data_IF_973250934727
#
_entry.id   IF_973250934727
#
_cell.length_a   1.000
_cell.length_b   1.000
_cell.length_c   1.000
_cell.angle_alpha   90.00
_cell.angle_beta   90.00
_cell.angle_gamma   90.00
#
_symmetry.space_group_name_H-M   'P 1'
#
loop_
_entity.id
_entity.type
_entity.pdbx_description
1 polymer ?
#
# COMPACT_ATOMS: atom_id res chain seq x y z
N UNK A 1 -49.57 -2.58 44.31
CA UNK A 1 -48.83 -1.41 43.75
C UNK A 1 -49.35 -0.29 42.28
N UNK A 2 -49.12 0.68 41.82
CA UNK A 2 -49.48 0.77 40.45
C UNK A 2 -48.13 1.25 39.72
N UNK A 3 -47.96 0.69 38.27
CA UNK A 3 -46.76 1.12 37.54
C UNK A 3 -46.85 2.24 37.39
N UNK A 4 -45.50 2.65 37.88
CA UNK A 4 -44.37 4.45 36.93
C UNK A 4 -44.96 4.40 35.46
N UNK A 5 -44.97 3.48 34.93
CA UNK A 5 -45.46 3.87 33.62
C UNK A 5 -46.65 3.75 32.42
N UNK A 6 -46.99 2.66 33.38
CA UNK A 6 -48.80 2.50 32.36
C UNK A 6 -49.99 2.63 33.53
N UNK A 7 -49.64 2.70 34.72
CA UNK A 7 -50.72 2.99 35.86
C UNK A 7 -51.24 2.00 35.98
N UNK A 8 -51.38 0.51 35.49
CA UNK A 8 -52.25 -0.68 35.69
C UNK A 8 -51.88 -1.17 37.33
N UNK A 9 -52.49 -2.09 38.24
CA UNK A 9 -52.61 -2.18 39.24
C UNK A 9 -51.74 -4.22 39.05
N UNK A 10 -50.59 -3.83 40.22
CA UNK A 10 -50.00 -5.13 39.70
C UNK A 10 -49.73 -5.55 41.16
N UNK A 11 -49.74 -6.85 41.47
CA UNK A 11 -49.81 -7.72 42.29
C UNK A 11 -48.39 -7.05 43.87
N UNK A 12 -48.65 -6.94 44.42
CA UNK A 12 -47.27 -7.10 45.62
C UNK A 12 -45.95 -7.84 45.57
N UNK A 13 -45.31 -7.51 45.33
CA UNK A 13 -43.82 -8.53 45.38
C UNK A 13 -43.65 -8.74 43.89
N UNK A 14 -44.26 -7.99 42.28
CA UNK A 14 -43.59 -8.30 41.47
C UNK A 14 -42.19 -8.23 40.51
N UNK A 15 -41.63 -8.35 40.04
CA UNK A 15 -40.01 -7.85 39.84
C UNK A 15 -40.47 -7.06 38.52
N UNK A 16 -41.76 -6.93 37.59
CA UNK A 16 -42.23 -6.83 36.37
C UNK A 16 -43.52 -6.67 36.27
N UNK A 17 -44.12 -4.88 35.51
CA UNK A 17 -45.53 -5.23 35.07
C UNK A 17 -45.64 -6.11 34.12
N UNK A 18 -46.88 -7.16 34.43
CA UNK A 18 -47.31 -7.34 33.68
C UNK A 18 -48.35 -7.02 32.54
N UNK A 19 -48.58 -5.81 32.59
CA UNK A 19 -49.44 -5.13 31.24
C UNK A 19 -48.33 -4.42 30.41
N UNK A 20 -46.97 -4.32 30.81
CA UNK A 20 -46.39 -3.44 29.97
C UNK A 20 -44.69 -3.75 29.77
N UNK A 21 -44.56 -4.76 30.81
CA UNK A 21 -43.34 -5.07 30.92
C UNK A 21 -41.99 -4.59 31.66
N UNK A 22 -42.31 -3.06 32.41
CA UNK A 22 -41.43 -2.24 32.77
C UNK A 22 -41.00 -3.26 34.59
N UNK A 23 -39.46 -2.95 34.58
CA UNK A 23 -38.84 -3.32 35.90
C UNK A 23 -39.43 -2.55 37.32
N UNK A 24 -39.99 -2.66 38.17
CA UNK A 24 -39.86 -1.92 39.82
C UNK A 24 -38.51 -1.60 40.06
N UNK A 25 -37.55 -2.26 39.99
CA UNK A 25 -35.95 -2.28 40.31
C UNK A 25 -35.87 -0.54 39.40
N UNK A 26 -35.74 0.05 40.81
CA UNK A 26 -35.16 1.74 40.25
C UNK A 26 -33.65 1.21 40.08
N UNK A 27 -33.30 1.47 38.85
CA UNK A 27 -31.87 1.44 38.68
C UNK A 27 -30.92 2.73 40.00
N UNK A 28 -29.70 2.70 40.52
CA UNK A 28 -29.40 3.66 40.93
C UNK A 28 -28.94 4.55 40.00
N UNK A 29 -29.11 5.86 40.27
CA UNK A 29 -28.91 7.07 39.09
C UNK A 29 -27.13 6.89 39.35
N UNK A 30 -26.34 6.64 38.58
CA UNK A 30 -25.10 6.88 38.27
C UNK A 30 -24.75 8.27 38.13
N UNK A 31 -24.05 9.18 39.00
CA UNK A 31 -23.53 10.16 38.88
C UNK A 31 -22.93 10.40 37.57
N UNK A 32 -23.56 11.54 37.18
CA UNK A 32 -22.75 11.84 35.76
C UNK A 32 -21.12 12.42 36.24
N UNK A 33 -21.63 13.55 37.05
CA UNK A 33 -19.54 13.63 37.67
C UNK A 33 -18.86 12.44 37.50
N UNK A 34 -19.25 11.51 37.86
CA UNK A 34 -18.00 10.31 37.94
C UNK A 34 -17.88 9.43 36.90
N UNK A 35 -18.97 9.58 35.84
CA UNK A 35 -18.48 8.39 34.56
C UNK A 35 -17.38 10.04 33.63
N UNK A 36 -17.67 11.63 33.88
CA UNK A 36 -16.89 12.08 33.21
C UNK A 36 -15.59 11.96 33.41
N UNK A 37 -15.64 12.20 34.99
CA UNK A 37 -14.08 11.62 35.69
C UNK A 37 -13.37 10.61 35.12
N UNK A 38 -13.66 9.16 35.11
CA UNK A 38 -13.69 8.31 34.49
C UNK A 38 -12.84 8.15 32.99
N UNK A 39 -14.15 8.83 32.48
CA UNK A 39 -13.84 9.28 30.68
C UNK A 39 -12.38 10.18 30.45
N UNK A 40 -12.16 10.96 31.00
CA UNK A 40 -11.38 12.17 31.13
C UNK A 40 -9.88 11.02 31.66
N UNK A 41 -9.86 10.38 32.85
CA UNK A 41 -8.76 9.71 33.29
C UNK A 41 -8.20 8.46 32.47
N UNK A 42 -9.45 8.10 31.50
CA UNK A 42 -8.84 7.27 30.52
C UNK A 42 -8.35 7.81 28.96
N UNK A 43 -8.43 9.02 28.83
CA UNK A 43 -8.28 9.65 27.75
C UNK A 43 -6.84 10.03 28.09
N UNK A 44 -6.50 10.36 29.26
CA UNK A 44 -5.44 11.08 29.79
C UNK A 44 -4.45 9.89 29.99
N UNK A 45 -4.86 8.87 29.99
CA UNK A 45 -3.81 7.71 30.39
C UNK A 45 -3.67 7.38 28.87
N UNK A 46 -4.15 7.48 27.73
CA UNK A 46 -3.65 6.69 26.34
C UNK A 46 -3.18 7.98 25.90
N UNK A 47 -3.28 9.06 26.26
CA UNK A 47 -2.20 9.87 25.68
C UNK A 47 -0.47 10.24 26.18
N UNK A 48 -0.53 9.48 27.64
CA UNK A 48 0.76 9.48 28.17
C UNK A 48 1.12 8.43 27.88
N UNK A 49 0.22 7.11 27.81
CA UNK A 49 0.69 5.77 26.90
C UNK A 49 1.15 5.86 25.57
N UNK A 50 0.84 6.94 24.92
CA UNK A 50 1.03 7.08 23.45
C UNK A 50 2.09 8.32 23.26
N UNK A 51 2.36 9.00 24.25
CA UNK A 51 3.59 10.04 24.23
C UNK A 51 5.26 8.85 24.75
N UNK A 52 4.65 7.95 25.70
CA UNK A 52 6.12 7.26 26.08
C UNK A 52 5.97 6.35 25.31
N UNK A 53 6.04 5.62 23.69
CA UNK A 53 5.37 4.89 22.75
C UNK A 53 6.50 5.70 22.02
N UNK A 54 5.69 6.92 21.46
CA UNK A 54 6.57 8.19 20.90
C UNK A 54 8.27 8.09 20.68
N UNK A 55 8.24 8.47 22.52
CA UNK A 55 9.61 8.72 22.78
C UNK A 55 10.58 7.64 22.84
N UNK A 56 10.01 6.31 23.50
CA UNK A 56 10.69 5.66 22.99
C UNK A 56 11.26 4.91 21.55
N UNK A 57 9.96 5.36 20.63
CA UNK A 57 10.66 5.50 19.05
C UNK A 57 11.50 5.95 18.63
N UNK A 58 11.61 7.69 18.89
CA UNK A 58 12.59 8.74 18.92
C UNK A 58 13.92 8.39 19.35
N UNK A 59 14.23 8.00 21.02
CA UNK A 59 14.96 7.79 21.63
C UNK A 59 16.04 6.24 20.70
N UNK A 60 15.40 6.04 19.98
CA UNK A 60 16.17 4.68 18.97
C UNK A 60 16.49 5.02 17.50
N UNK A 61 15.85 6.04 17.18
CA UNK A 61 16.33 6.81 15.65
C UNK A 61 17.94 7.51 15.59
N UNK A 62 18.62 7.68 16.75
CA UNK A 62 19.52 8.82 16.68
C UNK A 62 20.67 7.56 17.01
N UNK A 63 21.04 6.65 16.04
CA UNK A 63 22.49 5.96 15.66
C UNK A 63 22.13 4.77 14.62
N UNK A 64 22.96 5.71 14.00
CA UNK A 64 23.73 5.42 12.76
C UNK A 64 23.42 6.05 11.45
N UNK A 65 24.70 7.07 11.71
CA UNK A 65 25.57 7.64 10.85
C UNK A 65 26.28 8.20 11.55
N UNK A 66 27.20 7.19 11.50
CA UNK A 66 28.86 7.41 11.16
C UNK A 66 29.43 7.02 10.13
N UNK A 67 29.72 7.61 9.13
CA UNK A 67 30.24 7.38 7.77
C UNK A 67 31.71 7.30 8.63
N UNK A 68 32.83 6.59 9.38
CA UNK A 68 34.35 6.40 9.34
C UNK A 68 34.89 6.71 8.19
N UNK A 69 35.64 8.02 8.11
CA UNK A 69 36.67 8.48 7.45
C UNK A 69 38.25 7.81 6.99
N UNK A 70 38.21 6.47 7.90
CA UNK A 70 39.83 6.22 7.98
C UNK A 70 40.12 4.74 7.21
N UNK A 71 40.81 5.32 6.35
CA UNK A 71 41.81 4.31 5.60
C UNK A 71 43.20 3.80 6.76
N UNK A 72 43.12 2.33 6.34
CA UNK A 72 44.37 1.95 6.48
C UNK A 72 44.66 0.79 5.43
N UNK A 73 45.87 0.66 4.47
CA UNK A 73 46.10 -0.27 3.82
C UNK A 73 45.66 -0.63 2.47
N UNK A 74 46.65 -0.54 1.62
CA UNK A 74 48.19 -0.45 1.08
C UNK A 74 48.22 -2.44 1.51
N UNK A 75 47.36 -3.16 0.26
CA UNK A 75 47.55 -4.84 0.52
C UNK A 75 48.41 -4.84 -0.99
N UNK A 76 48.92 -5.83 -1.19
CA UNK A 76 50.39 -5.49 -1.94
C UNK A 76 50.36 -6.25 -3.28
N UNK A 77 50.90 -5.16 -3.88
CA UNK A 77 51.09 -6.10 -5.65
C UNK A 77 51.40 -6.95 -5.49
N UNK A 78 51.09 -7.69 -6.49
CA UNK A 78 51.38 -8.90 -6.87
C UNK A 78 52.24 -8.88 -8.12
N UNK A 79 53.60 -8.57 -7.90
CA UNK A 79 54.11 -8.49 -9.41
C UNK A 79 55.55 -8.31 -8.52
N UNK A 80 56.32 -9.63 -7.96
CA UNK A 80 57.64 -10.42 -7.77
C UNK A 80 57.36 -10.83 -6.69
N UNK A 81 57.52 -12.31 -7.11
CA UNK A 81 57.64 -13.84 -6.47
C UNK A 81 59.04 -14.08 -6.70
N UNK A 82 60.05 -14.62 -6.05
CA UNK A 82 61.47 -14.60 -6.16
C UNK A 82 61.28 -16.06 -6.77
N UNK A 83 62.44 -16.38 -7.54
CA UNK A 83 62.13 -17.68 -8.19
C UNK A 83 62.96 -18.70 -7.31
N UNK A 84 62.36 -20.12 -7.19
CA UNK A 84 62.79 -21.23 -6.63
C UNK A 84 64.14 -21.53 -6.80
N UNK A 85 65.15 -22.18 -6.46
CA UNK A 85 66.52 -22.61 -6.28
C UNK A 85 65.96 -23.95 -6.38
N UNK A 86 66.36 -24.38 -7.48
CA UNK A 86 66.70 -26.31 -7.54
C UNK A 86 67.51 -26.20 -8.00
N UNK A 87 68.54 -26.57 -6.78
CA UNK A 87 69.54 -27.65 -7.48
C UNK A 87 69.58 -28.79 -7.44
N UNK A 88 70.29 -29.74 -8.62
CA UNK A 88 70.06 -30.68 -8.82
C UNK A 88 69.70 -31.87 -9.32
N UNK A 89 69.71 -32.06 -10.47
CA UNK A 89 69.03 -33.26 -11.56
C UNK A 89 69.55 -32.68 -12.96
N UNK A 90 70.31 -34.29 -13.30
CA UNK A 90 70.93 -34.22 -14.38
C UNK A 90 70.05 -33.79 -16.00
N UNK A 91 71.14 -33.11 -16.99
CA UNK A 91 70.61 -33.06 -17.81
C UNK A 91 69.55 -34.10 -19.14
N UNK A 92 69.15 -33.46 -19.72
CA UNK A 92 68.53 -34.27 -20.87
C UNK A 92 68.13 -33.23 -22.01
N UNK A 93 68.64 -33.98 -22.91
CA UNK A 93 68.75 -33.25 -24.46
C UNK A 93 67.47 -32.66 -24.86
N UNK A 94 67.33 -31.57 -25.90
CA UNK A 94 66.09 -31.28 -27.02
C UNK A 94 65.01 -31.77 -26.57
N UNK A 95 63.68 -30.45 -26.62
CA UNK A 95 62.43 -31.12 -26.81
C UNK A 95 62.37 -29.42 -27.59
N UNK A 96 61.30 -29.77 -28.64
CA UNK A 96 60.80 -28.38 -29.74
C UNK A 96 60.15 -27.40 -28.73
N UNK A 97 60.20 -26.16 -29.25
CA UNK A 97 59.34 -25.03 -28.70
C UNK A 97 57.90 -25.39 -28.52
N UNK A 98 56.88 -25.66 -27.30
CA UNK A 98 56.11 -25.49 -27.06
C UNK A 98 54.80 -24.03 -28.17
N UNK A 99 54.02 -25.23 -28.55
CA UNK A 99 52.95 -24.29 -29.42
C UNK A 99 52.36 -23.31 -28.78
N UNK A 100 52.31 -21.88 -29.36
CA UNK A 100 51.09 -20.90 -28.79
C UNK A 100 50.09 -21.28 -28.20
N UNK A 101 49.74 -20.63 -27.27
CA UNK A 101 48.41 -20.60 -26.45
C UNK A 101 47.50 -20.39 -27.55
N UNK A 102 46.25 -21.13 -27.65
CA UNK A 102 45.06 -20.10 -28.04
C UNK A 102 44.75 -19.17 -28.04
N UNK A 103 44.77 -18.38 -29.17
CA UNK A 103 43.81 -17.22 -28.70
C UNK A 103 42.63 -16.40 -27.77
N UNK A 104 42.50 -16.30 -26.72
CA UNK A 104 41.20 -16.41 -26.55
C UNK A 104 40.17 -15.29 -26.87
N UNK A 105 39.30 -15.65 -27.23
CA UNK A 105 37.74 -14.96 -27.96
C UNK A 105 37.87 -13.72 -27.91
N UNK A 106 37.83 -12.67 -28.55
CA UNK A 106 38.18 -11.23 -28.21
C UNK A 106 36.48 -11.21 -28.10
N UNK A 107 36.98 -9.90 -26.60
CA UNK A 107 35.69 -8.93 -26.11
C UNK A 107 35.40 -8.45 -27.09
N UNK A 108 35.12 -8.14 -28.32
CA UNK A 108 34.17 -7.40 -29.13
C UNK A 108 33.12 -7.92 -29.78
N UNK A 109 32.13 -8.33 -28.21
CA UNK A 109 30.33 -8.16 -29.17
C UNK A 109 30.25 -6.79 -29.80
N UNK A 110 29.38 -6.66 -30.56
CA UNK A 110 29.07 -6.07 -31.07
C UNK A 110 27.96 -5.06 -30.34
N UNK A 111 28.25 -3.56 -29.97
CA UNK A 111 27.74 -3.10 -29.01
C UNK A 111 25.86 -2.73 -30.10
N UNK A 112 25.13 -3.50 -29.69
CA UNK A 112 23.63 -3.67 -30.18
C UNK A 112 23.74 -1.82 -30.10
N UNK A 113 23.60 -0.98 -31.18
CA UNK A 113 22.59 0.01 -31.20
C UNK A 113 21.13 0.16 -31.23
N UNK A 114 21.00 1.06 -29.99
CA UNK A 114 19.09 1.42 -29.32
C UNK A 114 18.79 1.97 -30.20
N UNK A 115 17.60 1.42 -30.81
CA UNK A 115 16.54 2.23 -31.96
C UNK A 115 16.31 3.34 -31.24
N UNK A 116 16.16 4.30 -32.04
CA UNK A 116 15.48 5.68 -31.03
C UNK A 116 13.85 5.26 -30.98
N UNK A 117 13.46 4.95 -32.01
CA UNK A 117 12.12 4.10 -31.07
C UNK A 117 11.41 3.56 -29.71
N UNK A 118 12.94 2.73 -29.40
CA UNK A 118 12.65 2.53 -28.11
C UNK A 118 13.06 3.83 -26.89
N UNK A 119 14.05 4.18 -27.20
CA UNK A 119 14.24 5.29 -26.24
C UNK A 119 12.79 6.28 -26.51
N UNK A 120 12.37 6.50 -27.27
CA UNK A 120 10.70 7.52 -27.63
C UNK A 120 10.36 6.59 -26.77
N UNK A 121 9.47 5.39 -26.96
CA UNK A 121 8.51 4.83 -26.30
C UNK A 121 8.89 4.48 -24.86
N UNK A 122 10.09 4.33 -24.55
CA UNK A 122 10.66 4.25 -22.93
C UNK A 122 10.11 5.41 -22.19
N UNK A 123 10.49 7.04 -23.03
CA UNK A 123 10.81 8.12 -21.93
C UNK A 123 8.96 8.02 -22.15
N UNK A 124 8.07 7.79 -22.74
CA UNK A 124 6.50 7.98 -23.02
C UNK A 124 5.77 6.83 -22.06
N UNK A 125 6.60 5.42 -21.82
CA UNK A 125 5.98 5.30 -20.66
C UNK A 125 6.62 5.13 -19.72
N UNK A 126 7.79 6.22 -19.01
CA UNK A 126 8.30 6.77 -18.09
C UNK A 126 7.39 8.08 -17.68
N UNK A 127 6.16 8.95 -18.36
CA UNK A 127 5.70 9.88 -18.24
C UNK A 127 4.39 9.12 -17.75
N UNK A 128 3.82 7.95 -18.41
CA UNK A 128 2.64 7.27 -17.96
C UNK A 128 3.05 6.62 -16.11
N UNK A 129 4.42 6.29 -16.34
CA UNK A 129 4.45 5.84 -14.61
C UNK A 129 4.17 6.98 -13.83
N UNK A 130 4.76 7.86 -14.30
CA UNK A 130 4.32 9.36 -12.91
C UNK A 130 2.96 9.70 -13.22
N UNK A 131 2.32 10.05 -14.23
CA UNK A 131 1.49 9.91 -14.28
C UNK A 131 0.74 8.68 -12.72
N UNK A 132 0.25 7.17 -12.80
CA UNK A 132 0.56 6.37 -12.52
C UNK A 132 0.64 6.22 -10.80
N UNK A 133 1.81 6.73 -10.45
CA UNK A 133 2.33 6.95 -9.33
C UNK A 133 1.59 8.36 -8.24
N UNK A 134 0.99 9.54 -9.19
CA UNK A 134 0.32 10.42 -9.12
C UNK A 134 -1.24 10.08 -8.69
N UNK A 135 -2.10 9.30 -9.65
CA UNK A 135 -3.03 8.57 -9.28
C UNK A 135 -3.46 7.78 -8.41
N UNK A 136 -2.31 6.91 -8.15
CA UNK A 136 -1.67 6.20 -6.84
C UNK A 136 -2.35 6.63 -5.24
N UNK A 137 -1.35 7.86 -5.63
CA UNK A 137 -1.55 8.53 -4.07
C UNK A 137 -3.00 9.30 -4.19
N UNK A 138 -3.52 9.73 -5.03
CA UNK A 138 -4.62 10.88 -4.92
C UNK A 138 -5.81 9.61 -4.77
N UNK A 139 -5.96 8.12 -5.72
CA UNK A 139 -6.74 7.13 -5.18
C UNK A 139 -6.80 7.00 -3.95
N UNK A 140 -5.25 6.30 -3.13
CA UNK A 140 -5.20 6.01 -1.80
C UNK A 140 -5.99 7.22 -0.80
N UNK A 141 -5.80 8.08 -0.99
CA UNK A 141 -6.16 9.81 -0.29
C UNK A 141 -7.60 9.59 -0.54
N UNK A 142 -8.26 8.82 -1.47
CA UNK A 142 -9.80 9.48 -1.55
C UNK A 142 -10.24 8.12 -0.78
N UNK A 143 -9.73 7.26 -0.93
CA UNK A 143 -9.83 5.77 -0.15
C UNK A 143 -9.89 6.05 1.56
N UNK A 144 -8.89 6.72 1.95
CA UNK A 144 -8.98 6.75 3.51
C UNK A 144 -9.89 7.68 3.96
N UNK A 145 -10.37 9.18 2.99
CA UNK A 145 -10.82 9.34 3.39
C UNK A 145 -12.67 9.16 3.54
N UNK A 146 -13.00 8.02 2.63
CA UNK A 146 -13.61 7.60 3.10
C UNK A 146 -13.85 6.72 4.13
N UNK A 147 -12.81 6.00 4.26
CA UNK A 147 -12.59 4.92 5.35
C UNK A 147 -12.82 6.01 6.64
N UNK A 148 -11.84 7.05 6.67
CA UNK A 148 -12.53 7.96 8.31
C UNK A 148 -13.61 8.89 8.10
N UNK A 149 -14.37 8.85 7.06
CA UNK A 149 -16.19 9.07 7.60
C UNK A 149 -17.05 8.33 7.56
N UNK A 150 -16.57 7.33 7.12
CA UNK A 150 -17.61 5.96 7.71
C UNK A 150 -17.51 5.63 9.53
N UNK A 151 -16.11 5.85 9.53
CA UNK A 151 -15.72 5.62 10.82
C UNK A 151 -16.50 6.79 11.70
N UNK A 152 -15.79 7.97 11.50
CA UNK A 152 -16.70 8.81 12.28
C UNK A 152 -18.19 9.06 12.20
N UNK A 153 -18.86 8.65 11.03
CA UNK A 153 -20.00 8.69 11.15
C UNK A 153 -21.09 7.73 12.10
N UNK A 154 -19.83 6.53 12.08
CA UNK A 154 -20.42 5.22 12.66
C UNK A 154 -20.52 5.60 14.47
N UNK A 155 -19.42 6.29 14.67
CA UNK A 155 -18.81 7.03 16.03
C UNK A 155 -19.81 7.98 16.32
N UNK A 156 -20.59 9.15 15.03
CA UNK A 156 -21.43 9.73 15.58
C UNK A 156 -22.59 9.08 15.77
N UNK A 157 -23.10 8.21 15.31
CA UNK A 157 -24.47 7.49 15.66
C UNK A 157 -24.22 6.98 16.88
N UNK A 158 -23.60 6.53 17.27
CA UNK A 158 -23.23 5.70 18.88
C UNK A 158 -23.72 6.92 20.15
N UNK A 159 -22.93 8.23 19.48
CA UNK A 159 -23.13 9.22 20.34
C UNK A 159 -24.90 10.09 20.29
N UNK A 160 -25.49 10.13 18.90
CA UNK A 160 -26.52 10.46 19.01
C UNK A 160 -27.90 9.61 19.04
N UNK A 161 -27.33 8.20 19.28
CA UNK A 161 -28.64 7.11 19.84
C UNK A 161 -28.16 7.49 21.60
N UNK A 162 -27.28 8.32 21.94
CA UNK A 162 -27.19 8.72 23.47
C UNK A 162 -27.79 9.78 23.70
N UNK A 163 -27.85 10.77 22.74
CA UNK A 163 -28.14 12.58 22.56
C UNK A 163 -28.91 12.47 21.45
N UNK A 164 -30.41 12.74 21.84
CA UNK A 164 -31.32 12.94 20.81
C UNK A 164 -31.38 14.48 19.92
N UNK A 165 -30.59 14.31 19.67
CA UNK A 165 -30.43 15.79 18.34
C UNK A 165 -29.82 15.02 17.31
N UNK A 166 -30.56 15.71 16.01
CA UNK A 166 -30.68 15.01 14.41
C UNK A 166 -29.42 15.91 13.95
N UNK A 167 -28.29 14.61 13.44
CA UNK A 167 -27.26 14.77 12.36
C UNK A 167 -27.56 14.20 11.07
N UNK A 168 -29.28 13.66 11.06
CA UNK A 168 -29.25 12.55 10.09
C UNK A 168 -29.14 13.76 8.32
N UNK A 169 -29.26 14.93 8.52
CA UNK A 169 -29.12 15.50 7.11
C UNK A 169 -27.82 15.59 6.48
N UNK A 170 -27.46 15.39 6.94
CA UNK A 170 -25.63 15.50 6.57
C UNK A 170 -25.12 14.33 6.13
N UNK A 171 -25.90 13.31 6.26
CA UNK A 171 -25.31 11.39 5.87
C UNK A 171 -24.91 11.39 4.64
N UNK A 172 -26.53 11.57 3.93
CA UNK A 172 -26.67 11.10 2.22
C UNK A 172 -25.81 12.24 1.52
N UNK A 173 -25.07 13.69 1.96
CA UNK A 173 -24.74 14.51 1.04
C UNK A 173 -22.82 13.92 0.92
N UNK A 174 -22.52 13.30 2.37
CA UNK A 174 -21.33 13.27 2.55
C UNK A 174 -20.94 11.40 1.53
N UNK A 175 -22.05 10.48 1.63
CA UNK A 175 -21.71 9.33 1.17
C UNK A 175 -21.39 9.54 -0.53
N UNK A 176 -22.47 10.65 -1.32
CA UNK A 176 -22.34 11.45 -2.34
C UNK A 176 -20.92 12.19 -2.46
N UNK A 177 -20.52 12.17 -2.07
CA UNK A 177 -19.11 13.06 -1.99
C UNK A 177 -18.26 11.73 -2.35
N UNK A 178 -18.42 10.89 -1.42
CA UNK A 178 -17.46 9.86 -1.50
C UNK A 178 -17.48 9.08 -2.67
N UNK A 179 -18.37 8.74 -3.11
CA UNK A 179 -19.03 7.77 -4.49
C UNK A 179 -18.24 8.89 -5.87
N UNK A 180 -18.86 10.33 -5.56
CA UNK A 180 -18.21 10.84 -6.83
C UNK A 180 -16.81 10.76 -6.76
N UNK A 181 -16.07 10.93 -5.40
CA UNK A 181 -14.75 10.69 -5.66
C UNK A 181 -13.96 9.32 -6.46
N UNK A 182 -14.53 8.65 -5.77
CA UNK A 182 -13.83 7.08 -6.37
C UNK A 182 -14.42 6.46 -7.97
N UNK A 183 -16.05 7.63 -8.17
CA UNK A 183 -15.91 7.64 -9.67
C UNK A 183 -15.12 8.50 -10.39
N UNK A 184 -14.72 9.47 -10.35
CA UNK A 184 -14.13 10.41 -10.63
C UNK A 184 -12.21 9.66 -10.63
N UNK A 185 -12.26 8.73 -9.33
CA UNK A 185 -10.64 8.40 -9.77
C UNK A 185 -10.55 7.07 -10.43
N UNK A 186 -11.18 6.33 -10.25
CA UNK A 186 -11.93 5.34 -11.87
C UNK A 186 -11.69 5.78 -12.82
N UNK A 187 -12.23 7.05 -13.50
CA UNK A 187 -12.39 7.32 -14.42
C UNK A 187 -11.13 7.78 -15.49
N UNK A 188 -10.33 8.51 -14.28
CA UNK A 188 -8.88 9.30 -13.96
C UNK A 188 -8.24 7.99 -14.51
N UNK A 189 -8.10 6.89 -14.38
CA UNK A 189 -7.19 5.53 -14.58
C UNK A 189 -8.12 4.81 -15.69
N UNK A 190 -8.95 4.78 -16.50
CA UNK A 190 -9.38 4.96 -17.42
C UNK A 190 -8.61 5.84 -18.84
N UNK A 191 -8.94 6.98 -18.46
CA UNK A 191 -8.28 7.90 -19.06
C UNK A 191 -6.30 7.71 -19.18
N UNK A 192 -5.65 7.52 -18.29
CA UNK A 192 -4.33 7.23 -18.04
C UNK A 192 -4.14 5.53 -19.12
N UNK A 193 -5.16 4.84 -18.84
CA UNK A 193 -5.02 3.53 -19.83
C UNK A 193 -5.37 4.16 -21.17
N UNK A 194 -5.85 4.68 -21.58
CA UNK A 194 -6.28 5.33 -23.42
C UNK A 194 -5.15 6.20 -23.26
N UNK A 195 -4.65 7.32 -22.63
CA UNK A 195 -2.94 7.79 -22.64
C UNK A 195 -1.68 6.91 -23.05
N UNK A 196 -1.86 5.79 -22.79
CA UNK A 196 -1.07 4.67 -22.73
C UNK A 196 -1.06 3.67 -23.79
N UNK A 197 -2.25 3.36 -24.49
CA UNK A 197 -3.09 2.89 -25.84
C UNK A 197 -2.51 4.08 -26.68
N UNK A 198 -3.09 5.53 -26.90
CA UNK A 198 -2.23 6.59 -27.81
C UNK A 198 -1.07 5.95 -28.28
N UNK A 199 -0.08 5.39 -28.21
CA UNK A 199 1.16 5.15 -28.41
C UNK A 199 1.59 3.69 -28.71
N UNK A 200 1.34 3.39 -29.69
CA UNK A 200 1.81 1.81 -30.20
C UNK A 200 3.39 1.83 -29.52
N UNK A 201 3.75 0.61 -28.99
CA UNK A 201 4.74 -0.10 -28.41
C UNK A 201 5.51 -0.57 -30.08
N UNK A 202 6.92 -0.23 -30.55
CA UNK A 202 7.58 -0.74 -31.34
C UNK A 202 7.38 -2.46 -30.89
N UNK A 203 7.86 -3.43 -31.55
CA UNK A 203 8.21 -4.38 -31.67
C UNK A 203 9.23 -5.06 -30.05
N UNK A 204 10.37 -4.36 -30.09
CA UNK A 204 11.07 -4.79 -29.37
C UNK A 204 10.74 -4.38 -27.65
N UNK A 205 9.54 -3.23 -27.82
CA UNK A 205 8.81 -3.30 -26.53
C UNK A 205 7.79 -4.05 -25.84
N UNK A 206 7.03 -4.72 -27.47
CA UNK A 206 5.74 -5.52 -27.50
C UNK A 206 5.87 -6.04 -25.46
N UNK A 207 6.27 -7.14 -25.20
CA UNK A 207 6.73 -7.91 -23.56
C UNK A 207 6.45 -7.01 -22.82
N UNK A 208 7.50 -5.90 -22.75
CA UNK A 208 6.85 -4.78 -21.83
C UNK A 208 6.00 -4.10 -21.61
N UNK A 209 5.03 -3.73 -23.17
CA UNK A 209 3.96 -2.92 -23.20
C UNK A 209 2.93 -3.60 -22.29
N UNK A 210 2.99 -5.01 -23.13
CA UNK A 210 1.98 -5.70 -22.70
C UNK A 210 2.02 -6.27 -20.97
N UNK A 211 3.11 -6.17 -20.24
CA UNK A 211 3.26 -6.28 -19.12
C UNK A 211 2.64 -5.58 -18.19
N UNK A 212 2.71 -4.02 -18.42
CA UNK A 212 2.83 -2.83 -17.82
C UNK A 212 1.31 -2.13 -18.30
N UNK A 213 0.70 -2.77 -19.71
CA UNK A 213 -0.36 -2.67 -19.79
C UNK A 213 -1.68 -3.28 -18.43
N UNK A 214 -1.14 -4.46 -18.12
CA UNK A 214 -1.63 -5.61 -17.51
C UNK A 214 -1.51 -4.94 -16.06
N UNK A 215 -0.20 -3.96 -15.32
CA UNK A 215 -0.52 -3.18 -14.62
C UNK A 215 -1.75 -2.33 -14.03
N UNK A 216 -1.82 -1.30 -15.07
CA UNK A 216 -2.71 -0.32 -15.47
C UNK A 216 -4.53 -0.85 -15.11
N UNK A 217 -4.40 -2.16 -15.50
CA UNK A 217 -6.18 -2.91 -15.60
C UNK A 217 -5.70 -3.39 -14.33
N UNK A 218 -5.19 -3.83 -13.42
CA UNK A 218 -5.17 -4.61 -12.53
C UNK A 218 -5.27 -3.37 -11.62
N UNK A 219 -4.70 -2.52 -11.30
CA UNK A 219 -5.05 -1.44 -10.36
C UNK A 219 -6.34 -0.67 -11.55
N UNK A 220 -6.91 -0.06 -12.07
CA UNK A 220 -7.79 0.16 -12.22
C UNK A 220 -9.36 -0.54 -11.80
N UNK A 221 -9.05 -1.86 -12.14
CA UNK A 221 -10.18 -3.35 -11.33
C UNK A 221 -9.84 -3.43 -9.89
N UNK A 222 -9.11 -3.28 -9.56
CA UNK A 222 -9.21 -2.62 -7.65
C UNK A 222 -10.17 -1.48 -7.39
N UNK A 223 -9.66 -0.96 -8.28
CA UNK A 223 -10.70 0.27 -7.90
C UNK A 223 -12.21 0.81 -8.18
N UNK A 224 -12.36 -0.14 -9.58
CA UNK A 224 -13.91 -0.84 -9.62
C UNK A 224 -14.25 -1.37 -8.83
N UNK A 225 -13.42 -2.38 -7.81
CA UNK A 225 -14.37 -3.21 -7.11
C UNK A 225 -14.82 -2.48 -5.79
N UNK A 226 -13.67 -1.61 -5.66
CA UNK A 226 -13.91 -0.98 -4.13
C UNK A 226 -15.55 0.28 -4.88
N UNK A 227 -15.17 0.99 -5.57
CA UNK A 227 -16.50 1.72 -5.73
C UNK A 227 -17.58 0.71 -6.08
N UNK A 228 -17.95 -0.28 -6.44
CA UNK A 228 -18.78 -1.48 -6.73
C UNK A 228 -19.40 -1.29 -5.23
N UNK A 229 -18.21 -1.79 -4.32
CA UNK A 229 -19.09 -1.90 -2.10
C UNK A 229 -19.59 -0.78 -2.22
N UNK A 230 -18.94 0.66 -2.79
CA UNK A 230 -19.76 1.69 -2.06
C UNK A 230 -20.75 2.20 -2.76
N UNK A 231 -21.19 1.96 -3.67
CA UNK A 231 -22.50 2.39 -4.66
C UNK A 231 -23.78 1.47 -3.93
N UNK A 232 -23.29 0.13 -3.64
CA UNK A 232 -24.12 -0.53 -3.18
C UNK A 232 -24.15 -0.59 -1.92
N UNK A 233 -23.61 0.55 -1.05
CA UNK A 233 -24.00 0.61 0.16
C UNK A 233 -25.29 1.74 0.32
N UNK A 234 -26.09 1.22 0.90
CA UNK A 234 -27.38 2.23 2.12
C UNK A 234 -26.64 3.02 2.90
N UNK A 235 -26.29 4.25 2.80
CA UNK A 235 -25.91 5.00 3.59
C UNK A 235 -26.79 5.81 4.99
N UNK A 236 -28.03 5.71 4.50
CA UNK A 236 -28.80 6.04 5.84
C UNK A 236 -29.21 4.30 6.81
N UNK A 237 -28.12 3.55 6.33
CA UNK A 237 -28.38 2.14 6.96
C UNK A 237 -27.04 1.83 7.57
N UNK A 238 -26.91 1.35 9.16
CA UNK A 238 -25.91 1.46 9.98
C UNK A 238 -25.05 0.17 9.62
N UNK A 239 -25.47 -1.21 9.33
CA UNK A 239 -25.68 -2.16 9.12
C UNK A 239 -25.51 -2.36 7.55
N UNK A 240 -25.71 -1.67 6.95
CA UNK A 240 -24.62 -1.46 5.36
C UNK A 240 -24.16 -0.94 5.19
N UNK A 241 -23.60 0.06 6.12
CA UNK A 241 -22.12 0.99 6.00
C UNK A 241 -21.21 0.19 6.77
N UNK A 242 -22.02 -0.76 8.04
CA UNK A 242 -20.83 -1.65 8.65
C UNK A 242 -20.40 -2.86 7.98
N UNK A 243 -21.32 -3.24 7.44
CA UNK A 243 -20.84 -4.21 6.23
C UNK A 243 -20.02 -4.30 4.94
N UNK A 244 -20.81 -2.98 4.67
CA UNK A 244 -19.37 -2.72 3.24
C UNK A 244 -18.14 -2.08 3.68
N UNK A 245 -17.81 -1.61 5.18
CA UNK A 245 -15.99 -1.41 5.63
C UNK A 245 -15.97 -3.15 5.52
N UNK A 246 -16.63 -3.85 6.28
CA UNK A 246 -16.17 -5.30 6.75
C UNK A 246 -15.73 -5.95 5.22
N UNK A 247 -15.92 -5.37 4.39
CA UNK A 247 -16.00 -6.48 2.67
C UNK A 247 -14.69 -5.38 2.22
N UNK A 248 -14.38 -3.71 2.33
CA UNK A 248 -13.29 -3.49 2.06
C UNK A 248 -12.34 -3.79 2.65
N UNK A 249 -12.41 -4.28 4.22
CA UNK A 249 -11.15 -4.83 5.16
C UNK A 249 -11.26 -6.48 4.38
N UNK A 250 -11.96 -7.04 4.06
CA UNK A 250 -11.62 -8.39 3.28
C UNK A 250 -11.05 -7.92 2.63
N UNK A 251 -11.32 -7.41 1.67
CA UNK A 251 -10.70 -7.11 0.11
C UNK A 251 -9.12 -7.11 0.85
N UNK A 252 -9.10 -5.53 1.73
CA UNK A 252 -7.30 -5.66 1.99
C UNK A 252 -6.74 -6.56 2.71
N UNK A 253 -7.42 -7.21 2.81
CA UNK A 253 -6.48 -9.06 3.88
C UNK A 253 -6.75 -10.25 1.97
N UNK A 254 -7.41 -9.65 1.31
CA UNK A 254 -7.08 -10.41 0.32
C UNK A 254 -5.88 -10.92 -0.46
N UNK A 255 -5.02 -11.53 -0.41
CA UNK A 255 -3.77 -11.96 -0.61
C UNK A 255 -4.33 -12.05 -2.27
N UNK A 256 -5.21 -12.85 -2.88
CA UNK A 256 -5.51 -12.62 -4.59
C UNK A 256 -5.05 -11.55 -5.00
N UNK A 257 -5.60 -10.28 -4.18
CA UNK A 257 -6.10 -9.07 -4.99
C UNK A 257 -4.70 -8.26 -4.98
N UNK A 258 -4.37 -8.54 -3.64
CA UNK A 258 -3.27 -7.70 -3.82
C UNK A 258 -1.79 -8.37 -4.58
N UNK A 259 -1.87 -9.45 -4.54
CA UNK A 259 -1.14 -10.62 -5.28
C UNK A 259 -0.71 -10.52 -6.71
N UNK A 260 -2.39 -10.28 -7.04
CA UNK A 260 -2.34 -10.27 -8.42
C UNK A 260 -1.57 -8.67 -8.91
N UNK A 261 -1.80 -7.43 -7.96
CA UNK A 261 -1.31 -6.13 -8.58
C UNK A 261 0.04 -6.17 -8.99
N UNK A 262 0.76 -6.84 -7.25
CA UNK A 262 1.92 -7.17 -7.29
C UNK A 262 3.30 -8.00 -8.04
N UNK A 263 1.83 -9.35 -8.34
CA UNK A 263 2.72 -9.62 -9.77
C UNK A 263 3.16 -9.47 -10.82
N UNK A 264 1.87 -8.01 -11.51
CA UNK A 264 1.62 -7.71 -12.66
C UNK A 264 3.07 -6.72 -12.66
N UNK A 265 2.56 -6.11 -11.14
CA UNK A 265 4.11 -4.49 -11.02
C UNK A 265 5.66 -5.26 -11.61
N UNK A 266 5.82 -6.64 -10.92
CA UNK A 266 6.80 -7.29 -10.93
C UNK A 266 7.38 -7.42 -12.29
N UNK A 267 6.73 -8.36 -13.16
CA UNK A 267 6.36 -8.77 -14.42
C UNK A 267 7.05 -7.73 -15.11
N UNK A 268 6.22 -6.36 -15.43
CA UNK A 268 6.68 -5.33 -15.74
C UNK A 268 7.65 -4.94 -15.40
N UNK A 269 8.34 -4.54 -14.28
CA UNK A 269 9.73 -4.37 -13.98
C UNK A 269 10.58 -4.71 -14.36
N UNK A 270 10.74 -6.65 -14.33
CA UNK A 270 11.31 -7.81 -14.96
C UNK A 270 11.47 -7.34 -16.47
N UNK A 271 10.38 -7.44 -17.28
CA UNK A 271 10.65 -7.44 -18.82
C UNK A 271 11.06 -5.86 -19.09
N UNK A 272 10.99 -4.60 -18.06
CA UNK A 272 11.81 -3.60 -18.74
C UNK A 272 13.36 -3.97 -18.57
N UNK A 273 13.39 -4.82 -17.13
CA UNK A 273 15.44 -4.53 -17.31
C UNK A 273 15.76 -5.70 -18.01
N UNK A 274 15.15 -6.48 -18.19
CA UNK A 274 15.49 -7.64 -19.72
C UNK A 274 15.39 -6.86 -21.13
N UNK A 275 14.80 -5.94 -21.53
CA UNK A 275 14.70 -5.02 -22.61
C UNK A 275 15.99 -3.93 -22.47
N UNK A 276 15.92 -3.26 -21.30
CA UNK A 276 17.27 -2.70 -20.77
C UNK A 276 18.92 -3.25 -21.25
N UNK A 277 18.72 -4.65 -20.33
CA UNK A 277 19.85 -5.43 -20.02
C UNK A 277 19.94 -5.84 -21.92
N UNK A 278 19.29 -6.24 -22.77
CA UNK A 278 19.70 -6.69 -24.15
C UNK A 278 20.37 -5.31 -25.02
N UNK A 279 20.00 -4.30 -24.73
CA UNK A 279 20.36 -3.04 -25.53
C UNK A 279 21.82 -2.45 -24.24
N UNK A 280 22.17 -2.83 -23.42
CA UNK A 280 23.24 -3.25 -22.26
C UNK A 280 22.82 -1.07 -22.28
N UNK A 281 21.86 -0.86 -22.18
CA UNK A 281 21.77 0.60 -21.16
C UNK A 281 20.94 0.69 -19.40
N UNK A 282 21.05 1.56 -19.04
CA UNK A 282 20.51 2.02 -17.93
C UNK A 282 18.30 1.95 -18.24
N UNK A 283 18.24 1.34 -16.98
CA UNK A 283 17.03 1.54 -16.20
C UNK A 283 16.01 2.78 -16.06
N UNK A 284 15.81 3.40 -17.01
CA UNK A 284 15.14 4.87 -17.20
C UNK A 284 14.07 5.26 -15.68
N UNK A 285 13.77 4.17 -15.39
CA UNK A 285 12.64 4.36 -13.93
C UNK A 285 12.49 2.80 -12.89
N UNK A 286 11.84 2.87 -12.50
CA UNK A 286 11.40 1.45 -11.98
C UNK A 286 9.80 1.54 -12.22
N UNK A 287 9.08 0.47 -12.20
CA UNK A 287 7.87 0.06 -12.18
C UNK A 287 7.90 -0.28 -10.62
N UNK A 288 7.30 0.67 -10.03
CA UNK A 288 6.95 0.43 -8.35
C UNK A 288 5.82 -0.09 -7.75
N UNK A 289 5.98 -1.08 -7.30
CA UNK A 289 4.12 -0.92 -6.30
C UNK A 289 3.96 -0.06 -5.32
N UNK A 290 2.50 -0.34 -4.94
CA UNK A 290 1.69 0.91 -4.50
C UNK A 290 2.84 1.09 -2.99
N UNK A 291 3.14 -0.02 -2.59
CA UNK A 291 3.60 0.14 -1.26
C UNK A 291 5.00 1.00 -1.17
N UNK A 292 5.33 1.16 -2.21
CA UNK A 292 6.58 2.35 -2.60
C UNK A 292 6.33 3.13 -2.75
N UNK A 293 5.38 3.43 -3.45
CA UNK A 293 4.64 4.52 -3.62
C UNK A 293 4.29 5.96 -2.60
N UNK A 294 3.44 5.16 -1.49
CA UNK A 294 3.31 6.20 -0.48
C UNK A 294 1.76 5.62 -0.38
N UNK A 295 1.39 3.94 -0.55
CA UNK A 295 0.31 3.38 0.05
C UNK A 295 -0.18 2.52 -1.00
N UNK A 296 -1.08 1.63 -0.44
CA UNK A 296 -1.72 0.72 -1.08
C UNK A 296 -3.14 1.18 -1.34
N UNK A 297 -3.62 1.17 -2.76
CA UNK A 297 -5.13 1.56 -2.89
C UNK A 297 -5.90 0.21 -1.81
N UNK A 298 -5.75 -0.51 -1.57
CA UNK A 298 -6.41 -1.77 -1.08
C UNK A 298 -5.86 -1.85 0.33
N UNK A 299 -4.71 -1.44 0.45
CA UNK A 299 -4.19 -0.83 2.40
C UNK A 299 -4.18 0.12 2.93
N UNK A 300 -5.12 1.33 2.05
CA UNK A 300 -4.98 2.33 2.43
C UNK A 300 -5.82 2.46 4.08
N UNK A 301 -5.33 3.20 5.23
CA UNK A 301 -5.32 2.69 6.66
C UNK A 301 -6.70 3.06 7.17
N UNK A 302 -7.65 1.62 6.90
CA UNK A 302 -9.03 2.22 7.87
C UNK A 302 -8.80 1.14 9.17
#
# INVERSE_FOLDING_TARGET
MRCPKCSNEAPEGAAFCPSCGSSFTAEPVRSKKFVYAVILAGVLLLVIIGALAASMFFARSRSITQADSGLPGGGPSVTNAPAPNTAGGPSVTNAPPPASPPSSPGLNAPKIEVPKEVLDYLEFVKQVESKRQQLLKDTTRAVALAAGQAQADSLMDLIDMTLDDSPQAQRPKRAASVENEINRQYSNWLDLIRYFDSKSAPQQCADFAGSYRQVLTSEANGISVIGGVLSRTNWADYESVKRSLQQLQDMKNDPNLQGRIDAAVESADSRLSELCRYYNINKPFDVRKEGDIGGSIISGGF
#
